data_IF_024432374409
#
_entry.id   IF_024432374409
#
_cell.length_a   1.000
_cell.length_b   1.000
_cell.length_c   1.000
_cell.angle_alpha   90.00
_cell.angle_beta   90.00
_cell.angle_gamma   90.00
#
_symmetry.space_group_name_H-M   'P 1'
#
loop_
_entity.id
_entity.type
_entity.pdbx_description
1 polymer ?
#
# COMPACT_ATOMS: atom_id res chain seq x y z
N UNK A 1 -12.39 1.93 -14.20
CA UNK A 1 -10.84 2.38 -13.69
C UNK A 1 -10.31 2.05 -13.14
N UNK A 2 -9.12 1.39 -12.69
CA UNK A 2 -8.28 0.63 -11.43
C UNK A 2 -8.15 1.84 -10.76
N UNK A 3 -8.62 1.90 -9.60
CA UNK A 3 -8.37 2.63 -7.84
C UNK A 3 -6.20 2.71 -7.91
N UNK A 4 -5.80 3.70 -8.44
CA UNK A 4 -4.68 4.15 -8.13
C UNK A 4 -4.03 4.77 -6.98
N UNK A 5 -3.01 3.74 -6.15
CA UNK A 5 -2.62 4.51 -4.62
C UNK A 5 -1.22 5.39 -5.41
N UNK A 6 -0.95 6.48 -4.58
CA UNK A 6 0.46 6.73 -4.41
C UNK A 6 1.12 6.87 -3.24
N UNK A 7 2.16 6.09 -3.34
CA UNK A 7 2.73 5.74 -1.71
C UNK A 7 3.15 7.08 -1.19
N UNK A 8 4.18 7.45 -2.05
CA UNK A 8 4.82 9.13 -1.76
C UNK A 8 4.15 9.93 -0.87
N UNK A 9 2.84 10.17 -1.96
CA UNK A 9 1.71 10.99 -1.21
C UNK A 9 0.43 10.58 -0.08
N UNK A 10 1.07 9.12 -0.05
CA UNK A 10 -0.45 8.82 0.94
C UNK A 10 0.99 7.99 2.22
N UNK A 11 1.71 7.58 2.06
CA UNK A 11 2.94 7.59 3.22
C UNK A 11 3.52 8.41 3.63
N UNK A 12 4.37 8.51 2.58
CA UNK A 12 5.87 9.00 2.44
C UNK A 12 6.67 9.02 1.34
N UNK A 13 8.00 9.22 1.72
CA UNK A 13 9.15 8.74 0.87
C UNK A 13 10.09 7.44 1.32
N UNK A 14 9.64 7.42 2.77
CA UNK A 14 10.00 6.01 3.44
C UNK A 14 8.87 5.14 3.87
N UNK A 15 8.96 4.24 3.96
CA UNK A 15 8.06 3.32 3.22
C UNK A 15 8.27 1.88 4.19
N UNK A 16 8.69 2.38 5.68
CA UNK A 16 9.08 1.97 6.85
C UNK A 16 7.88 1.62 7.93
N UNK A 17 6.72 1.58 8.58
CA UNK A 17 6.45 1.66 9.37
C UNK A 17 5.18 0.74 8.91
N UNK A 18 4.54 -0.41 9.91
CA UNK A 18 3.52 -1.14 9.98
C UNK A 18 2.12 -0.42 9.95
N UNK A 19 2.11 0.66 9.96
CA UNK A 19 0.85 1.32 10.88
C UNK A 19 0.47 1.70 9.40
N UNK A 20 1.62 2.80 8.05
CA UNK A 20 1.09 3.41 7.36
C UNK A 20 1.17 1.79 6.10
N UNK A 21 1.70 0.82 6.23
CA UNK A 21 1.30 -0.23 6.03
C UNK A 21 -0.40 -0.87 5.86
N UNK A 22 -0.58 -0.40 7.31
CA UNK A 22 -1.96 -0.60 7.75
C UNK A 22 -3.25 0.37 6.92
N UNK A 23 -2.34 1.39 6.74
CA UNK A 23 -3.51 2.38 6.37
C UNK A 23 -3.26 2.25 4.77
N UNK A 24 -2.54 1.63 3.77
CA UNK A 24 -2.66 1.16 2.15
C UNK A 24 -3.42 -0.13 1.82
N UNK A 25 -3.15 -0.87 3.55
CA UNK A 25 -4.15 -1.96 2.97
C UNK A 25 -5.58 -1.70 3.33
N UNK A 26 -6.20 -0.65 4.58
CA UNK A 26 -7.28 -0.20 4.46
C UNK A 26 -7.99 0.54 3.14
N UNK A 27 -7.02 0.82 1.91
CA UNK A 27 -7.73 1.68 0.79
C UNK A 27 -7.80 1.16 -0.43
N UNK A 28 -6.74 -0.48 -0.03
CA UNK A 28 -7.02 -1.33 -1.20
C UNK A 28 -7.59 -2.29 -0.84
N UNK A 29 -8.53 -3.01 0.58
CA UNK A 29 -9.05 -3.92 0.40
C UNK A 29 -10.20 -3.95 0.12
N UNK A 30 -11.26 -2.74 0.10
CA UNK A 30 -12.58 -2.26 -0.63
C UNK A 30 -12.79 -2.32 -1.68
N UNK A 31 -11.33 -2.07 -3.04
CA UNK A 31 -11.68 -2.39 -4.41
C UNK A 31 -11.61 -4.30 -4.43
N UNK A 32 -10.43 -4.86 -4.18
CA UNK A 32 -10.23 -6.21 -4.00
C UNK A 32 -11.05 -6.77 -3.36
N UNK A 33 -11.93 -6.15 -2.59
CA UNK A 33 -13.27 -7.40 -1.85
C UNK A 33 -14.11 -7.16 -3.35
N UNK A 34 -14.50 -6.18 -3.82
CA UNK A 34 -15.64 -5.87 -5.69
C UNK A 34 -14.69 -7.09 -6.47
N UNK A 35 -13.70 -7.56 -6.22
CA UNK A 35 -13.02 -8.05 -7.25
C UNK A 35 -12.34 -7.03 -8.74
N UNK A 36 -11.98 -5.63 -7.67
CA UNK A 36 -11.65 -4.95 -8.78
C UNK A 36 -9.61 -4.96 -8.97
N UNK A 37 -9.27 -4.33 -10.06
CA UNK A 37 -7.82 -4.35 -9.73
C UNK A 37 -7.19 -2.94 -8.79
N UNK A 38 -6.38 -2.89 -8.50
CA UNK A 38 -5.87 -1.45 -7.93
C UNK A 38 -4.70 -1.77 -8.18
N UNK A 39 -3.98 -0.11 -8.60
CA UNK A 39 -2.51 -0.07 -8.87
C UNK A 39 -1.83 0.86 -7.99
N UNK A 40 -0.86 0.25 -7.34
CA UNK A 40 0.49 0.99 -6.17
C UNK A 40 1.31 1.38 -6.94
N UNK A 41 1.22 2.74 -7.03
CA UNK A 41 2.72 3.23 -7.82
C UNK A 41 3.92 3.65 -6.40
N UNK A 42 4.75 3.66 -6.64
CA UNK A 42 5.92 3.66 -5.81
C UNK A 42 6.95 4.90 -5.90
N UNK A 43 6.63 5.59 -7.57
CA UNK A 43 7.44 6.81 -7.75
C UNK A 43 7.40 7.33 -7.00
N UNK A 44 9.02 7.72 -6.41
CA UNK A 44 9.19 9.01 -5.20
C UNK A 44 9.34 8.28 -3.77
N UNK A 45 9.67 6.90 -4.04
CA UNK A 45 9.76 6.01 -2.59
C UNK A 45 11.14 5.76 -2.56
N UNK A 46 11.50 6.30 -1.57
CA UNK A 46 13.71 6.08 -1.60
C UNK A 46 13.56 4.71 -0.28
N UNK A 47 12.27 4.68 -0.09
CA UNK A 47 13.21 2.71 0.50
C UNK A 47 11.80 1.62 0.86
N UNK A 48 11.56 1.22 1.38
CA UNK A 48 10.45 0.15 0.93
C UNK A 48 11.08 -1.16 2.34
N UNK A 49 10.51 -1.23 3.34
CA UNK A 49 10.95 -2.13 4.49
C UNK A 49 9.67 -3.31 4.14
N UNK A 50 10.44 -4.14 4.46
CA UNK A 50 9.32 -5.41 4.51
C UNK A 50 8.50 -5.88 5.45
N UNK A 51 8.43 -5.43 6.59
CA UNK A 51 7.40 -4.88 7.77
C UNK A 51 6.53 -4.58 6.97
N UNK A 52 6.52 -3.34 6.16
CA UNK A 52 5.65 -2.10 5.71
C UNK A 52 5.14 -2.96 4.71
N UNK A 53 5.75 -3.87 3.69
CA UNK A 53 5.30 -4.34 2.23
C UNK A 53 3.72 -5.03 2.92
N UNK A 54 4.61 -5.99 3.94
CA UNK A 54 4.02 -7.00 4.18
C UNK A 54 2.25 -6.41 4.29
N UNK A 55 2.53 -5.48 5.65
CA UNK A 55 1.34 -4.87 6.34
C UNK A 55 0.37 -4.36 5.03
N UNK A 56 1.05 -3.66 3.83
CA UNK A 56 0.33 -3.66 2.89
C UNK A 56 -0.93 -4.56 2.07
N UNK A 57 -0.57 -5.84 2.45
CA UNK A 57 -1.11 -6.79 1.87
C UNK A 57 -1.77 -7.54 2.46
N UNK A 58 -1.69 -7.18 4.04
CA UNK A 58 -2.31 -8.00 5.05
C UNK A 58 -1.40 -9.23 5.49
N UNK A 59 -1.15 -9.97 6.26
CA UNK A 59 -0.61 -11.26 6.47
C UNK A 59 -0.43 -12.16 5.82
N UNK A 60 0.36 -12.01 5.48
CA UNK A 60 0.96 -12.93 4.29
C UNK A 60 2.12 -13.87 5.13
N UNK A 61 1.33 -14.96 5.41
CA UNK A 61 1.62 -16.06 6.11
C UNK A 61 2.73 -16.81 5.35
#
# INVERSE_FOLDING_TARGET
>A
MALRIYLEKTVGENCSSIDDGIKVLHLISPELVKGASVEVDFKGVNSLLTPFLNACFGELL
#
